data_IF_264508978614
#
_entry.id   IF_264508978614
#
_cell.length_a   1.000
_cell.length_b   1.000
_cell.length_c   1.000
_cell.angle_alpha   90.00
_cell.angle_beta   90.00
_cell.angle_gamma   90.00
#
_symmetry.space_group_name_H-M   'P 1'
#
loop_
_entity.id
_entity.type
_entity.pdbx_description
1 polymer ?
#
# COMPACT_ATOMS: atom_id res chain seq x y z
N UNK A 1 19.18 4.63 12.39
CA UNK A 1 18.72 5.37 11.91
C UNK A 1 16.92 4.74 11.86
N UNK A 2 15.87 4.91 12.36
CA UNK A 2 14.37 3.81 12.04
C UNK A 2 14.45 4.10 10.37
N UNK A 3 14.44 3.63 9.54
CA UNK A 3 14.22 3.86 7.93
C UNK A 3 12.82 3.95 7.95
N UNK A 4 12.50 4.62 7.08
CA UNK A 4 11.45 4.68 6.16
C UNK A 4 9.89 3.71 6.53
N UNK A 5 9.20 4.10 6.75
CA UNK A 5 7.83 2.89 6.67
C UNK A 5 6.40 3.60 6.15
N UNK A 6 6.05 1.99 5.50
CA UNK A 6 4.95 2.00 5.03
C UNK A 6 3.79 0.94 5.90
N UNK A 7 2.52 1.68 5.42
CA UNK A 7 1.51 1.38 6.31
C UNK A 7 0.71 0.34 5.10
N UNK A 8 0.43 -1.04 5.94
CA UNK A 8 -0.73 -2.29 5.06
C UNK A 8 -1.31 -2.50 5.82
N UNK A 9 -1.94 -3.05 5.06
CA UNK A 9 -3.61 -3.81 6.04
C UNK A 9 -3.13 -5.53 6.34
N UNK A 10 -3.26 -6.24 7.47
CA UNK A 10 -3.64 -7.53 7.63
C UNK A 10 -4.33 -8.34 6.59
N UNK A 11 -4.03 -8.99 6.00
CA UNK A 11 -4.61 -10.30 4.67
C UNK A 11 -4.41 -9.33 3.60
N UNK A 12 -3.17 -8.30 3.10
CA UNK A 12 -3.12 -8.08 1.50
C UNK A 12 -3.10 -9.37 0.59
N UNK A 13 -2.31 -10.03 0.98
CA UNK A 13 -2.10 -11.80 -0.05
C UNK A 13 -3.60 -12.32 -0.25
N UNK A 14 -4.25 -12.25 0.53
CA UNK A 14 -6.15 -12.55 0.30
C UNK A 14 -6.52 -11.45 0.32
N UNK A 15 -6.79 -10.05 -0.25
CA UNK A 15 -7.40 -9.41 -0.87
C UNK A 15 -8.16 -9.63 -2.59
N UNK A 16 -9.37 -9.40 -2.63
CA UNK A 16 -9.77 -9.56 -3.86
C UNK A 16 -8.87 -9.08 -4.85
N UNK A 17 -8.40 -7.87 -5.14
CA UNK A 17 -7.73 -7.29 -5.88
C UNK A 17 -6.33 -7.84 -5.91
N UNK A 18 -5.23 -8.33 -5.24
CA UNK A 18 -4.23 -8.58 -5.08
C UNK A 18 -4.65 -9.89 -6.18
N UNK A 19 -5.66 -10.87 -5.29
CA UNK A 19 -5.90 -12.14 -6.48
C UNK A 19 -6.17 -12.15 -7.37
N UNK A 20 -6.94 -10.83 -8.26
CA UNK A 20 -7.17 -10.44 -9.40
C UNK A 20 -6.05 -10.25 -10.14
N UNK A 21 -5.31 -9.60 -9.23
CA UNK A 21 -3.95 -8.90 -10.40
C UNK A 21 -3.07 -10.39 -10.29
N UNK A 22 -2.85 -11.22 -9.38
CA UNK A 22 -2.11 -12.64 -9.62
C UNK A 22 -2.68 -13.72 -10.63
N UNK A 23 -4.11 -13.89 -10.63
CA UNK A 23 -4.91 -14.70 -11.53
C UNK A 23 -4.46 -14.09 -12.89
N UNK A 24 -4.62 -12.47 -13.26
CA UNK A 24 -4.61 -11.65 -14.77
C UNK A 24 -3.07 -12.09 -15.00
N UNK A 25 -2.20 -12.05 -14.26
CA UNK A 25 -0.37 -12.43 -14.58
C UNK A 25 -0.13 -13.65 -14.90
N UNK A 26 -1.01 -14.67 -14.36
CA UNK A 26 -0.43 -15.95 -13.74
C UNK A 26 0.62 -16.37 -12.56
N UNK A 27 0.51 -15.01 -11.79
CA UNK A 27 1.71 -15.06 -10.49
C UNK A 27 1.01 -15.98 -9.04
N UNK A 28 1.54 -16.01 -8.31
CA UNK A 28 1.45 -16.35 -7.10
C UNK A 28 1.20 -15.10 -6.19
N UNK A 29 -0.16 -15.42 -5.47
CA UNK A 29 -0.76 -14.29 -4.86
C UNK A 29 0.15 -13.32 -4.04
N UNK A 30 1.18 -13.97 -3.39
CA UNK A 30 2.14 -14.16 -2.41
C UNK A 30 3.47 -13.18 -3.30
N UNK A 31 3.36 -13.13 -4.29
CA UNK A 31 4.62 -12.57 -5.27
C UNK A 31 3.79 -11.43 -5.66
N UNK A 32 2.53 -11.48 -6.25
CA UNK A 32 1.88 -9.89 -6.47
C UNK A 32 1.49 -9.18 -5.59
N UNK A 33 1.43 -9.94 -4.13
CA UNK A 33 1.15 -9.12 -3.06
C UNK A 33 2.94 -7.76 -3.09
N UNK A 34 3.99 -9.02 -3.38
CA UNK A 34 5.21 -8.19 -2.76
C UNK A 34 5.39 -7.47 -3.89
N UNK A 35 4.73 -7.34 -5.47
CA UNK A 35 4.76 -6.16 -6.05
C UNK A 35 4.29 -5.09 -6.37
N UNK A 36 3.12 -5.32 -5.20
CA UNK A 36 2.32 -4.45 -4.93
C UNK A 36 2.71 -3.36 -3.90
N UNK A 37 3.54 -3.97 -3.05
CA UNK A 37 4.18 -3.39 -1.89
C UNK A 37 5.71 -2.63 -2.24
N UNK A 38 6.20 -2.94 -3.30
CA UNK A 38 7.17 -2.18 -4.42
C UNK A 38 6.26 -1.16 -4.94
N UNK A 39 5.13 -1.63 -5.71
CA UNK A 39 4.84 -0.17 -6.55
C UNK A 39 4.39 0.99 -5.73
N UNK A 40 4.38 0.34 -3.98
CA UNK A 40 3.64 1.77 -3.18
C UNK A 40 4.62 2.23 -2.60
N UNK A 41 5.91 1.38 -2.31
CA UNK A 41 7.01 2.22 -1.72
C UNK A 41 7.58 3.15 -2.62
N UNK A 42 7.86 3.05 -4.01
CA UNK A 42 8.22 3.69 -5.05
C UNK A 42 7.16 4.72 -5.15
N UNK A 43 6.06 4.79 -5.21
CA UNK A 43 5.28 6.04 -5.11
C UNK A 43 5.56 6.65 -3.81
N UNK A 44 6.21 6.08 -2.60
CA UNK A 44 5.77 6.79 -1.56
C UNK A 44 7.57 8.20 -1.30
N UNK A 45 8.18 7.46 -2.27
CA UNK A 45 9.79 7.87 -2.25
C UNK A 45 9.61 8.63 -3.69
N UNK A 46 8.48 8.74 -4.81
CA UNK A 46 8.87 9.40 -5.61
C UNK A 46 7.50 10.36 -6.13
N UNK A 47 6.33 10.35 -5.00
CA UNK A 47 5.70 11.69 -5.17
C UNK A 47 5.19 11.95 -3.78
N UNK A 48 4.47 13.08 -3.34
CA UNK A 48 4.06 13.98 -2.59
C UNK A 48 2.85 13.58 -2.04
N UNK A 49 2.02 13.62 -3.27
CA UNK A 49 0.31 13.68 -3.39
C UNK A 49 -0.15 12.21 -3.36
N UNK A 50 0.35 11.73 -4.11
CA UNK A 50 0.13 10.06 -4.70
C UNK A 50 0.02 10.51 -5.83
N UNK A 51 0.36 11.54 -6.88
CA UNK A 51 0.50 11.69 -8.66
C UNK A 51 1.81 11.61 -9.25
N UNK A 52 1.51 10.42 -9.47
CA UNK A 52 3.07 10.59 -10.79
C UNK A 52 2.89 11.01 -11.67
N UNK A 53 3.57 12.95 -11.85
CA UNK A 53 3.40 13.20 -13.12
C UNK A 53 4.30 12.48 -14.21
N UNK A 54 3.81 12.04 -15.43
CA UNK A 54 5.11 12.04 -16.50
C UNK A 54 4.98 10.41 -16.29
N UNK A 55 4.33 9.67 -14.91
CA UNK A 55 4.81 8.45 -15.29
C UNK A 55 3.27 7.27 -15.75
N UNK A 56 3.65 6.08 -16.13
CA UNK A 56 2.88 4.87 -17.03
C UNK A 56 2.91 4.23 -16.36
N UNK A 57 2.21 3.06 -16.76
CA UNK A 57 2.07 2.14 -16.16
C UNK A 57 2.92 0.93 -16.39
N UNK A 58 3.74 1.27 -18.01
CA UNK A 58 4.97 0.94 -17.99
C UNK A 58 5.96 0.80 -17.57
N UNK A 59 5.71 2.68 -16.47
CA UNK A 59 7.06 2.65 -15.63
C UNK A 59 6.65 1.89 -14.78
N UNK A 60 5.56 1.46 -13.92
CA UNK A 60 5.69 0.18 -13.27
C UNK A 60 5.61 -1.13 -12.89
N UNK A 61 5.42 -1.39 -14.58
CA UNK A 61 5.73 -2.61 -14.83
C UNK A 61 7.28 -2.59 -14.87
N UNK A 62 8.01 -1.58 -14.98
CA UNK A 62 10.00 -1.94 -14.68
C UNK A 62 10.20 -1.83 -13.61
N UNK A 63 8.96 -0.86 -12.58
CA UNK A 63 9.45 -1.02 -11.11
C UNK A 63 9.75 -2.42 -10.47
N UNK A 64 8.62 -3.27 -10.90
CA UNK A 64 8.30 -4.24 -10.05
C UNK A 64 8.85 -5.19 -11.02
N UNK A 65 9.43 -5.25 -12.17
CA UNK A 65 10.24 -5.91 -13.11
C UNK A 65 8.99 -7.25 -14.13
N UNK A 66 7.75 -6.95 -14.29
CA UNK A 66 6.81 -7.63 -14.48
C UNK A 66 5.89 -6.76 -15.56
N UNK A 67 5.51 -7.19 -16.72
CA UNK A 67 5.11 -6.66 -17.58
C UNK A 67 3.54 -6.72 -17.13
N UNK A 68 3.19 -5.73 -17.24
CA UNK A 68 1.49 -5.62 -17.35
C UNK A 68 0.62 -5.63 -15.65
N UNK A 69 1.82 -5.46 -14.99
CA UNK A 69 1.78 -5.00 -13.57
C UNK A 69 1.02 -3.80 -13.53
N UNK A 70 1.45 -2.69 -13.87
CA UNK A 70 0.59 -1.45 -13.91
C UNK A 70 -0.99 -1.45 -14.06
N UNK A 71 -0.67 -2.40 -15.21
CA UNK A 71 -2.17 -2.20 -16.50
C UNK A 71 -3.03 -3.36 -14.91
N UNK A 72 -2.64 -4.33 -14.71
CA UNK A 72 -2.99 -4.67 -13.66
C UNK A 72 -3.72 -4.32 -12.26
N UNK A 73 -2.93 -3.75 -11.82
CA UNK A 73 -3.47 -2.72 -10.90
C UNK A 73 -4.20 -1.39 -11.20
N UNK A 74 -4.65 -0.96 -12.19
CA UNK A 74 -5.46 0.28 -12.79
C UNK A 74 -6.89 -0.78 -12.97
N UNK A 75 -6.30 -2.05 -13.95
CA UNK A 75 -8.15 -2.91 -13.62
C UNK A 75 -8.67 -2.88 -12.48
N UNK A 76 -8.01 -3.13 -11.17
CA UNK A 76 -8.45 -3.35 -9.56
C UNK A 76 -8.39 -1.93 -9.29
N UNK A 77 -8.41 -1.18 -9.87
CA UNK A 77 -8.58 0.08 -9.63
C UNK A 77 -7.55 1.14 -8.17
N UNK A 78 -6.33 -0.17 -8.51
CA UNK A 78 -5.33 0.29 -7.21
C UNK A 78 -4.35 1.69 -7.71
N UNK A 79 -4.74 2.18 -8.94
CA UNK A 79 -4.17 3.34 -10.22
C UNK A 79 -5.33 3.86 -10.39
N UNK A 80 -5.21 4.88 -10.75
CA UNK A 80 -5.84 5.93 -11.86
C UNK A 80 -5.16 6.05 -12.52
N UNK A 81 -5.30 6.70 -13.93
CA UNK A 81 -4.94 7.20 -14.96
C UNK A 81 -5.09 8.63 -15.17
N UNK A 82 -5.04 9.77 -15.15
CA UNK A 82 -4.89 11.05 -16.06
C UNK A 82 -4.19 11.77 -17.03
N UNK A 83 -4.52 12.40 -17.58
CA UNK A 83 -3.99 13.29 -18.76
C UNK A 83 -2.30 13.63 -18.54
N UNK A 84 -1.74 13.36 -17.00
CA UNK A 84 -0.45 13.76 -16.68
C UNK A 84 -0.42 13.06 -16.08
N UNK A 85 0.01 11.88 -16.08
CA UNK A 85 0.08 10.43 -14.86
C UNK A 85 -0.58 9.38 -14.30
N UNK A 86 -0.11 8.79 -13.66
CA UNK A 86 -0.82 7.60 -13.15
C UNK A 86 -0.97 7.85 -11.46
N UNK A 87 -2.19 7.78 -10.91
CA UNK A 87 -2.85 8.12 -9.41
C UNK A 87 -2.71 7.39 -8.86
N UNK A 88 -2.27 7.21 -7.23
CA UNK A 88 -2.61 6.42 -5.88
C UNK A 88 -3.91 6.99 -5.53
N UNK A 89 -5.04 6.10 -5.45
CA UNK A 89 -6.13 6.87 -4.88
C UNK A 89 -5.75 6.86 -3.43
N UNK A 90 -6.51 7.46 -2.69
CA UNK A 90 -6.56 7.54 -1.56
C UNK A 90 -5.34 7.63 -0.41
N UNK A 91 -4.72 8.57 -1.16
CA UNK A 91 -3.14 8.95 -1.15
C UNK A 91 -3.17 9.72 0.47
N UNK A 92 -4.10 10.18 0.71
CA UNK A 92 -4.55 11.16 2.24
C UNK A 92 -4.75 10.15 3.26
N UNK A 93 -5.08 9.19 3.06
CA UNK A 93 -5.99 8.39 3.80
C UNK A 93 -4.46 7.00 4.62
N UNK A 94 -3.29 6.88 3.32
CA UNK A 94 -3.06 5.89 4.02
C UNK A 94 -1.27 6.54 4.01
N UNK A 95 -1.14 7.12 2.70
CA UNK A 95 0.70 7.47 2.43
C UNK A 95 0.96 8.71 3.08
N UNK A 96 -0.11 9.66 2.81
CA UNK A 96 0.35 11.15 3.34
C UNK A 96 0.72 11.38 4.37
N UNK A 97 1.81 12.30 4.88
CA UNK A 97 2.96 12.64 6.23
C UNK A 97 1.94 12.91 7.19
N UNK A 98 0.59 13.43 7.33
CA UNK A 98 -0.82 13.90 7.87
C UNK A 98 -1.09 12.31 8.82
N UNK A 99 -1.08 10.95 7.05
CA UNK A 99 -1.59 10.02 7.92
C UNK A 99 -0.79 9.08 8.45
N UNK A 100 0.22 8.68 7.58
CA UNK A 100 1.22 8.42 8.98
C UNK A 100 1.27 8.74 10.23
N UNK A 101 1.08 9.74 10.89
CA UNK A 101 1.60 10.62 12.09
C UNK A 101 0.46 9.91 13.09
N UNK A 102 -1.07 10.19 12.17
CA UNK A 102 -2.34 9.81 12.79
C UNK A 102 -2.16 8.29 13.03
N UNK A 103 -1.85 7.41 12.21
CA UNK A 103 -1.43 5.83 12.55
C UNK A 103 -1.00 6.18 13.87
N UNK A 104 0.73 6.32 13.66
CA UNK A 104 1.47 6.32 14.84
C UNK A 104 0.99 6.82 15.83
N UNK A 105 0.04 8.14 16.29
CA UNK A 105 -0.45 8.46 17.11
C UNK A 105 -1.88 7.14 17.68
N UNK A 106 -2.14 6.83 16.96
CA UNK A 106 -3.49 6.03 17.44
C UNK A 106 -3.17 4.57 17.83
N UNK A 107 -1.76 4.29 17.30
CA UNK A 107 -0.97 3.57 18.29
C UNK A 107 -0.25 3.41 19.32
N UNK A 108 0.29 4.81 19.55
CA UNK A 108 1.01 4.85 20.93
C UNK A 108 -0.44 5.43 21.57
N UNK A 109 -1.22 5.80 21.34
CA UNK A 109 -2.39 5.88 22.56
C UNK A 109 -2.89 4.37 22.52
N UNK A 110 -3.50 3.41 21.97
CA UNK A 110 -3.67 2.32 21.92
C UNK A 110 -2.98 1.45 23.27
N UNK A 111 -1.38 1.63 22.90
CA UNK A 111 -0.54 1.29 23.89
C UNK A 111 -0.03 1.67 25.51
N UNK A 112 -0.69 3.00 25.09
CA UNK A 112 -0.89 3.60 26.28
C UNK A 112 -2.02 3.26 27.42
N UNK A 113 -3.25 3.37 26.87
CA UNK A 113 -4.63 2.15 27.12
C UNK A 113 -4.26 1.20 27.63
N UNK A 114 -3.20 0.20 27.47
CA UNK A 114 -3.12 -1.28 27.54
C UNK A 114 -2.02 -1.38 28.74
N UNK A 115 -1.45 -0.44 28.95
CA UNK A 115 -0.62 -0.08 30.00
C UNK A 115 -1.55 0.35 31.30
N UNK A 116 -2.62 1.32 30.84
CA UNK A 116 -2.81 1.66 32.05
C UNK A 116 -3.91 0.98 32.88
N UNK A 117 -4.51 0.15 31.57
CA UNK A 117 -5.89 -0.46 31.71
C UNK A 117 -5.58 -2.09 31.23
N UNK A 118 -4.45 -2.71 32.16
CA UNK A 118 -4.49 -4.18 31.61
C UNK A 118 -5.66 -5.09 31.42
N UNK A 119 -5.57 -5.97 30.42
CA UNK A 119 -7.04 -7.21 30.04
C UNK A 119 -6.77 -7.51 31.89
N UNK A 120 -8.35 -8.02 32.24
CA UNK A 120 -8.26 -8.39 33.46
C UNK A 120 -8.70 -9.72 33.04
N UNK A 121 -7.57 -10.73 33.35
CA UNK A 121 -7.14 -12.01 33.10
C UNK A 121 -7.98 -13.08 34.14
N UNK A 122 -9.03 -13.40 33.12
CA UNK A 122 -10.36 -14.00 34.14
C UNK A 122 -9.53 -15.40 34.33
N UNK A 123 -8.89 -15.90 35.45
CA UNK A 123 -8.34 -17.71 35.53
C UNK A 123 -9.16 -18.02 35.24
N UNK A 124 -8.34 -19.14 34.63
CA UNK A 124 -9.34 -20.58 34.40
C UNK A 124 -9.25 -21.54 36.01
#
# INVERSE_FOLDING_TARGET
MAGDWIAWTKGLTLKREVIAIANRLGLDRRVAACLCMEAWEWADSNTTDGHAESVTSVTLDAVTGVTGFGQAMLDVGWLLEDARGIIFPRWERWNAESAKKRLQNAERKRQQRQREHPPVTQGA
#
